data_IF_616578926171
#
_entry.id   IF_616578926171
#
_cell.length_a   1.000
_cell.length_b   1.000
_cell.length_c   1.000
_cell.angle_alpha   90.00
_cell.angle_beta   90.00
_cell.angle_gamma   90.00
#
_symmetry.space_group_name_H-M   'P 1'
#
loop_
_entity.id
_entity.type
_entity.pdbx_description
1 polymer ?
#
# COMPACT_ATOMS: atom_id res chain seq x y z
N UNK A 1 -14.42 -8.86 14.30
CA UNK A 1 -13.74 -7.68 13.49
C UNK A 1 -12.91 -8.27 12.54
N UNK A 2 -12.72 -8.98 12.14
CA UNK A 2 -11.75 -9.61 10.73
C UNK A 2 -12.49 -9.37 9.73
N UNK A 3 -13.81 -9.27 9.63
CA UNK A 3 -14.36 -9.23 8.02
C UNK A 3 -14.95 -8.00 7.29
N UNK A 4 -14.62 -6.71 8.34
CA UNK A 4 -14.48 -5.54 7.48
C UNK A 4 -13.21 -5.16 7.25
N UNK A 5 -12.21 -5.76 7.86
CA UNK A 5 -10.46 -5.00 7.52
C UNK A 5 -9.80 -5.39 6.43
N UNK A 6 -10.85 -7.08 6.11
CA UNK A 6 -9.85 -7.41 4.61
C UNK A 6 -10.97 -7.07 3.36
N UNK A 7 -12.11 -6.49 3.89
CA UNK A 7 -12.74 -5.60 2.90
C UNK A 7 -12.21 -4.30 2.29
N UNK A 8 -11.71 -3.47 2.98
CA UNK A 8 -10.71 -2.11 2.84
C UNK A 8 -9.66 -1.91 2.31
N UNK A 9 -8.95 -3.43 2.63
CA UNK A 9 -8.06 -4.06 1.42
C UNK A 9 -8.02 -4.32 0.24
N UNK A 10 -9.08 -5.06 0.50
CA UNK A 10 -9.45 -5.97 -1.02
C UNK A 10 -10.25 -4.93 -2.21
N UNK A 11 -10.62 -3.64 -1.48
CA UNK A 11 -11.22 -2.88 -2.73
C UNK A 11 -9.93 -1.44 -2.53
N UNK A 12 -8.88 -1.45 -1.96
CA UNK A 12 -8.13 -0.07 -2.09
C UNK A 12 -7.53 0.33 -3.37
N UNK A 13 -7.69 1.42 -3.81
CA UNK A 13 -7.32 1.65 -5.05
C UNK A 13 -6.08 2.50 -4.84
N UNK A 14 -4.94 1.71 -4.97
CA UNK A 14 -3.94 1.61 -4.24
C UNK A 14 -2.99 3.39 -5.05
N UNK A 15 -3.21 3.54 -6.88
CA UNK A 15 -3.25 4.30 -7.50
C UNK A 15 -3.28 5.77 -7.32
N UNK A 16 -4.74 5.30 -6.52
CA UNK A 16 -5.88 7.24 -6.03
C UNK A 16 -5.58 7.55 -4.70
N UNK A 17 -4.68 7.10 -4.06
CA UNK A 17 -4.06 7.48 -2.53
C UNK A 17 -3.63 8.22 -3.53
N UNK A 18 -3.73 9.26 -2.14
CA UNK A 18 -2.36 10.55 -1.64
C UNK A 18 -1.34 10.34 -0.86
N UNK A 19 -0.49 10.98 -0.62
CA UNK A 19 0.91 11.09 -0.12
C UNK A 19 0.30 10.40 1.76
N UNK A 20 -0.62 11.09 2.21
CA UNK A 20 -1.19 10.48 3.92
C UNK A 20 -1.75 9.71 3.66
N UNK A 21 -2.79 9.64 2.83
CA UNK A 21 -3.41 7.99 2.75
C UNK A 21 -2.58 6.84 2.68
N UNK A 22 -1.19 6.71 2.28
CA UNK A 22 -0.24 5.95 1.87
C UNK A 22 0.04 5.78 3.05
N UNK A 23 0.54 6.41 3.69
CA UNK A 23 1.62 6.49 4.99
C UNK A 23 0.40 6.21 6.07
N UNK A 24 -0.89 6.35 5.77
CA UNK A 24 -1.77 6.20 7.20
C UNK A 24 -2.17 4.29 6.72
N UNK A 25 -2.29 4.10 5.50
CA UNK A 25 -2.49 2.26 5.08
C UNK A 25 -1.29 1.81 5.04
N UNK A 26 -0.12 2.75 5.23
CA UNK A 26 1.49 1.51 5.79
C UNK A 26 1.39 1.53 6.81
N UNK A 27 1.42 2.81 8.28
CA UNK A 27 1.14 2.36 8.94
C UNK A 27 -0.02 1.27 9.70
N UNK A 28 -1.29 1.14 9.40
CA UNK A 28 -2.02 0.41 9.97
C UNK A 28 -1.81 -0.95 9.18
N UNK A 29 -1.45 -1.23 7.99
CA UNK A 29 -0.99 -2.98 6.96
C UNK A 29 0.28 -3.11 7.77
N UNK A 30 1.32 -2.68 8.74
CA UNK A 30 2.09 -3.01 9.67
C UNK A 30 1.48 -3.68 10.73
N UNK A 31 0.78 -2.91 11.80
CA UNK A 31 0.26 -3.22 12.68
C UNK A 31 -0.59 -4.92 12.08
N UNK A 32 -1.37 -4.77 11.28
CA UNK A 32 -2.17 -6.16 10.72
C UNK A 32 -1.11 -7.44 10.66
N UNK A 33 -0.02 -6.77 9.97
CA UNK A 33 1.45 -7.80 9.67
C UNK A 33 1.88 -8.31 10.65
N UNK A 34 2.01 -7.54 12.23
CA UNK A 34 2.37 -7.94 13.20
C UNK A 34 1.54 -9.16 13.82
N UNK A 35 0.21 -8.77 13.60
CA UNK A 35 -0.67 -9.86 14.38
C UNK A 35 -1.54 -11.41 13.34
N UNK A 36 -0.77 -11.24 12.40
CA UNK A 36 -1.01 -11.89 10.82
C UNK A 36 -0.29 -13.47 11.23
N UNK A 37 -1.20 -14.35 11.41
CA UNK A 37 -0.73 -15.69 11.55
C UNK A 37 -1.10 -16.86 10.65
N UNK A 38 -1.87 -15.88 9.34
CA UNK A 38 -1.86 -17.22 8.09
C UNK A 38 -0.96 -16.35 7.28
N UNK A 39 -0.17 -18.05 6.88
CA UNK A 39 0.83 -17.56 5.87
C UNK A 39 0.28 -16.67 4.36
N UNK A 40 -0.75 -17.35 3.96
CA UNK A 40 -1.07 -16.56 2.89
C UNK A 40 -1.74 -14.95 2.81
N UNK A 41 -2.68 -14.79 4.18
CA UNK A 41 -3.01 -13.24 4.46
C UNK A 41 -1.56 -12.38 4.60
N UNK A 42 -0.72 -12.82 5.20
CA UNK A 42 0.41 -12.73 5.59
C UNK A 42 1.58 -12.27 4.29
N UNK A 43 1.19 -13.34 2.92
CA UNK A 43 1.91 -12.58 1.64
C UNK A 43 0.74 -11.32 1.21
N UNK A 44 -0.52 -11.65 1.01
CA UNK A 44 -1.01 -10.85 1.29
C UNK A 44 -0.45 -9.23 1.40
N UNK A 45 -0.63 -9.02 2.62
CA UNK A 45 -0.50 -7.68 3.10
C UNK A 45 0.81 -7.59 2.77
N UNK A 46 2.29 -8.54 2.65
CA UNK A 46 3.77 -8.30 2.24
C UNK A 46 3.60 -7.38 0.85
N UNK A 47 2.62 -8.48 0.02
CA UNK A 47 2.91 -7.34 -1.51
C UNK A 47 1.94 -5.86 -1.24
N UNK A 48 0.56 -5.82 -0.92
CA UNK A 48 0.23 -4.55 -0.48
C UNK A 48 1.47 -3.56 -0.61
N UNK A 49 1.71 -3.92 1.12
CA UNK A 49 3.23 -3.08 1.41
C UNK A 49 4.07 -2.39 0.48
N UNK A 50 4.68 -3.19 -0.27
CA UNK A 50 5.60 -2.64 -1.63
C UNK A 50 4.77 -1.99 -2.44
N UNK A 51 3.43 -2.45 -2.75
CA UNK A 51 2.66 -1.56 -3.71
C UNK A 51 2.49 0.02 -3.22
N UNK A 52 2.13 0.08 -2.06
CA UNK A 52 2.04 1.24 -1.29
C UNK A 52 3.04 2.14 -1.03
N UNK A 53 4.24 1.25 -0.61
CA UNK A 53 5.77 1.61 -0.50
C UNK A 53 6.13 2.51 -2.04
N UNK A 54 5.72 1.62 -3.27
CA UNK A 54 6.44 2.39 -4.26
C UNK A 54 5.16 3.39 -4.89
N UNK A 55 4.13 3.45 -4.69
CA UNK A 55 3.11 4.30 -4.65
C UNK A 55 3.69 5.80 -3.73
N UNK A 56 4.01 5.72 -2.66
CA UNK A 56 4.75 6.49 -2.28
C UNK A 56 5.99 7.28 -2.69
N UNK A 57 6.93 6.48 -3.27
CA UNK A 57 8.00 6.82 -3.71
C UNK A 57 7.42 7.29 -5.46
N UNK A 58 6.50 7.14 -6.02
CA UNK A 58 5.88 7.76 -7.24
C UNK A 58 5.69 9.14 -6.80
N UNK A 59 5.12 9.62 -5.83
CA UNK A 59 4.48 10.72 -5.60
C UNK A 59 5.74 11.48 -4.35
N UNK A 60 5.84 11.07 -3.99
CA UNK A 60 7.60 12.03 -3.67
C UNK A 60 8.62 12.16 -4.61
N UNK A 61 8.49 11.28 -5.39
CA UNK A 61 9.58 11.76 -6.49
C UNK A 61 9.02 13.32 -7.02
N UNK A 62 9.64 14.87 -7.49
CA UNK A 62 9.44 15.25 -8.12
C UNK A 62 9.88 15.09 -9.35
N UNK A 63 8.43 14.82 -10.46
CA UNK A 63 8.39 14.55 -11.91
C UNK A 63 9.78 15.07 -12.43
N UNK A 64 10.95 14.01 -12.31
CA UNK A 64 12.11 14.37 -13.51
C UNK A 64 12.13 13.30 -14.43
N UNK A 65 11.06 12.28 -14.63
CA UNK A 65 11.60 11.63 -15.77
C UNK A 65 10.05 11.31 -16.40
N UNK A 66 9.89 12.50 -17.21
CA UNK A 66 8.66 12.68 -18.46
C UNK A 66 9.56 13.73 -19.20
N UNK A 67 10.64 13.26 -19.59
CA UNK A 67 11.44 13.68 -20.73
C UNK A 67 11.74 12.40 -21.73
N UNK A 68 11.03 12.46 -22.52
CA UNK A 68 10.92 11.99 -23.90
C UNK A 68 11.85 11.11 -24.20
N UNK A 69 11.95 9.95 -24.60
CA UNK A 69 12.88 9.42 -25.77
C UNK A 69 12.40 10.16 -27.08
N UNK A 70 13.23 10.71 -27.79
CA UNK A 70 13.23 11.14 -28.62
C UNK A 70 13.98 10.00 -29.54
#
# INVERSE_FOLDING_TARGET
MEGLLFTIFEDLDIPALSHEECQDSLYYLEFLLEQEDNPESFIKYQMLKINLIDRLSEISKPNKLRNKRV
#
